data_IF_111330215625
#
_entry.id   IF_111330215625
#
_cell.length_a   1.000
_cell.length_b   1.000
_cell.length_c   1.000
_cell.angle_alpha   90.00
_cell.angle_beta   90.00
_cell.angle_gamma   90.00
#
_symmetry.space_group_name_H-M   'P 1'
#
loop_
_entity.id
_entity.type
_entity.pdbx_description
1 polymer ?
#
# COMPACT_ATOMS: atom_id res chain seq x y z
N UNK A 1 -9.04 1.77 6.46
CA UNK A 1 -9.48 0.85 5.38
C UNK A 1 -9.42 1.36 3.79
N UNK A 2 -7.55 0.77 2.88
CA UNK A 2 -7.51 1.61 1.50
C UNK A 2 -8.63 1.37 0.77
N UNK A 3 -8.67 2.64 0.32
CA UNK A 3 -9.31 2.81 -1.12
C UNK A 3 -9.95 1.83 -2.34
N UNK A 4 -11.10 1.21 -2.06
CA UNK A 4 -11.43 0.35 -3.60
C UNK A 4 -12.40 0.09 -4.07
N UNK A 5 -13.15 0.32 -5.03
CA UNK A 5 -14.45 0.10 -5.37
C UNK A 5 -15.28 -1.02 -4.79
N UNK A 6 -16.34 -1.00 -4.25
CA UNK A 6 -17.36 -2.17 -4.21
C UNK A 6 -17.29 -3.43 -4.83
N UNK A 7 -17.05 -3.07 -5.82
CA UNK A 7 -17.22 -3.80 -7.39
C UNK A 7 -15.74 -4.89 -7.26
N UNK A 8 -14.99 -4.00 -6.58
CA UNK A 8 -13.73 -4.80 -6.42
C UNK A 8 -13.34 -6.00 -5.05
N UNK A 9 -14.43 -6.15 -4.77
CA UNK A 9 -14.37 -6.56 -3.48
C UNK A 9 -15.19 -7.68 -3.61
N UNK A 10 -16.18 -8.02 -4.32
CA UNK A 10 -17.19 -9.20 -4.50
C UNK A 10 -16.60 -9.60 -5.70
N UNK A 11 -17.09 -10.99 -5.57
CA UNK A 11 -17.33 -11.91 -6.60
C UNK A 11 -15.80 -12.68 -7.24
N UNK A 12 -14.45 -11.83 -6.54
CA UNK A 12 -13.10 -12.25 -6.81
C UNK A 12 -12.39 -14.09 -6.03
N UNK A 13 -13.45 -14.37 -5.78
CA UNK A 13 -13.03 -15.78 -5.20
C UNK A 13 -12.24 -15.87 -3.70
N UNK A 14 -12.21 -16.90 -3.13
CA UNK A 14 -11.71 -17.00 -1.99
C UNK A 14 -10.43 -16.28 -1.45
N UNK A 15 -9.41 -16.80 -2.53
CA UNK A 15 -8.22 -15.87 -2.53
C UNK A 15 -8.03 -14.69 -2.18
N UNK A 16 -8.76 -13.75 -3.27
CA UNK A 16 -8.52 -12.04 -3.34
C UNK A 16 -9.35 -12.00 -2.04
N UNK A 17 -10.04 -12.47 -1.34
CA UNK A 17 -10.84 -12.16 -0.07
C UNK A 17 -9.80 -12.41 1.37
N UNK A 18 -9.45 -13.71 1.45
CA UNK A 18 -7.86 -14.24 1.90
C UNK A 18 -6.97 -12.74 1.94
N UNK A 19 -6.47 -12.81 1.01
CA UNK A 19 -5.77 -11.78 0.86
C UNK A 19 -5.99 -10.66 1.94
N UNK A 20 -7.14 -9.73 1.42
CA UNK A 20 -7.91 -8.82 1.50
C UNK A 20 -7.77 -8.37 3.54
N UNK A 21 -8.28 -9.84 3.68
CA UNK A 21 -8.70 -9.72 4.81
C UNK A 21 -7.17 -9.61 6.43
N UNK A 22 -6.26 -10.42 5.38
CA UNK A 22 -5.10 -10.54 6.19
C UNK A 22 -3.76 -8.82 5.64
N UNK A 23 -4.54 -8.40 4.41
CA UNK A 23 -3.72 -7.06 4.59
C UNK A 23 -4.18 -6.19 5.51
N UNK A 24 -6.25 -6.34 5.68
CA UNK A 24 -6.16 -5.54 7.03
C UNK A 24 -6.42 -5.79 8.01
N UNK A 25 -5.92 -7.01 8.64
CA UNK A 25 -5.21 -7.27 9.82
C UNK A 25 -3.83 -7.14 9.91
N UNK A 26 -2.96 -7.11 9.25
CA UNK A 26 -1.62 -6.16 9.24
C UNK A 26 -1.81 -4.70 9.70
N UNK A 27 -2.52 -4.06 8.71
CA UNK A 27 -2.78 -2.72 9.22
C UNK A 27 -3.13 -2.51 10.34
N UNK A 28 -4.24 -2.96 10.56
CA UNK A 28 -4.94 -2.80 11.98
C UNK A 28 -4.22 -2.97 13.12
N UNK A 29 -3.09 -4.70 13.09
CA UNK A 29 -2.81 -4.72 14.13
C UNK A 29 -1.80 -3.70 14.49
N UNK A 30 -0.73 -3.02 13.60
CA UNK A 30 0.53 -1.84 13.59
C UNK A 30 0.20 -0.69 13.75
N UNK A 31 -1.31 -0.52 13.88
CA UNK A 31 -1.46 0.31 13.59
C UNK A 31 -1.33 1.59 12.77
N UNK A 32 -0.99 1.11 11.30
CA UNK A 32 0.03 1.93 10.26
C UNK A 32 -1.22 2.62 9.73
N UNK A 33 -1.01 3.72 8.76
CA UNK A 33 -1.44 4.85 8.33
C UNK A 33 -1.86 4.31 7.17
N UNK A 34 -3.45 4.87 5.94
CA UNK A 34 -3.07 4.35 4.67
C UNK A 34 -3.09 5.51 3.98
N UNK A 35 -2.40 5.94 3.03
CA UNK A 35 -2.22 7.09 2.36
C UNK A 35 -3.10 7.17 1.20
N UNK A 36 -3.61 6.05 0.60
CA UNK A 36 -4.28 6.12 -0.72
C UNK A 36 -5.56 6.84 -0.30
N UNK A 37 -5.89 7.52 -1.35
CA UNK A 37 -6.81 8.80 -1.14
C UNK A 37 -8.04 8.82 -2.21
N UNK A 38 -9.38 8.56 -1.82
CA UNK A 38 -10.06 8.54 -2.88
C UNK A 38 -10.41 9.39 -4.08
N UNK A 39 -10.98 8.88 -5.20
CA UNK A 39 -11.06 10.16 -6.17
C UNK A 39 -9.89 10.00 -7.11
N UNK A 40 -8.54 9.48 -7.00
CA UNK A 40 -7.58 8.94 -7.34
C UNK A 40 -7.83 7.94 -8.77
N UNK A 41 -6.76 7.99 -10.09
CA UNK A 41 -7.32 6.60 -10.72
C UNK A 41 -6.57 5.34 -10.01
N UNK A 42 -7.39 4.48 -10.72
CA UNK A 42 -6.71 3.02 -10.39
C UNK A 42 -4.88 3.04 -10.62
N UNK A 43 -4.78 2.15 -9.47
CA UNK A 43 -3.23 1.76 -9.34
C UNK A 43 -2.60 0.80 -10.39
N UNK A 44 -3.90 0.26 -10.88
CA UNK A 44 -3.47 -1.10 -12.14
C UNK A 44 -4.40 -0.70 -13.28
N UNK A 45 -3.93 -0.75 -14.37
CA UNK A 45 -4.61 -0.34 -15.85
C UNK A 45 -4.37 -1.65 -16.59
N UNK A 46 -5.23 -3.01 -16.84
CA UNK A 46 -4.67 -3.74 -17.69
C UNK A 46 -6.35 -4.21 -18.82
N UNK A 47 -5.56 -4.74 -19.97
CA UNK A 47 -6.94 -4.94 -20.78
C UNK A 47 -7.78 -5.43 -20.09
N UNK A 48 -7.76 -6.45 -19.21
CA UNK A 48 -8.62 -7.66 -18.09
C UNK A 48 -9.55 -6.18 -17.28
N UNK A 49 -9.16 -5.00 -17.21
CA UNK A 49 -9.96 -3.86 -16.04
C UNK A 49 -8.68 -3.21 -15.82
N UNK A 50 -9.63 -2.27 -14.68
CA UNK A 50 -8.49 -1.69 -13.82
C UNK A 50 -8.91 -2.24 -11.98
N UNK A 51 -7.78 -1.55 -11.57
CA UNK A 51 -7.91 -2.06 -10.09
C UNK A 51 -7.15 -1.45 -9.01
N UNK A 52 -7.09 -1.29 -8.14
CA UNK A 52 -6.31 -0.57 -6.84
C UNK A 52 -5.26 -2.12 -5.65
N UNK A 53 -4.55 -2.05 -6.68
CA UNK A 53 -3.95 -3.49 -6.13
C UNK A 53 -2.75 -2.75 -4.89
N UNK A 54 -1.98 -1.53 -5.81
CA UNK A 54 -0.98 -0.81 -4.75
C UNK A 54 -1.28 0.07 -3.72
N UNK A 55 -0.89 0.01 -2.41
CA UNK A 55 -1.00 0.50 -1.46
C UNK A 55 0.20 1.28 -0.45
N UNK A 56 0.04 2.71 0.23
CA UNK A 56 1.01 3.32 0.56
C UNK A 56 0.64 3.03 1.71
N UNK A 57 1.28 2.68 2.87
CA UNK A 57 1.11 2.71 4.15
C UNK A 57 2.32 3.13 4.91
N UNK A 58 2.29 3.69 6.31
CA UNK A 58 3.31 4.38 6.89
C UNK A 58 3.15 3.92 8.56
N UNK A 59 3.75 4.22 9.51
CA UNK A 59 4.00 4.36 10.93
C UNK A 59 3.01 5.29 11.57
N UNK A 60 2.70 5.99 12.42
CA UNK A 60 2.44 6.82 12.61
C UNK A 60 3.44 8.19 12.59
N UNK A 61 3.84 9.37 12.24
CA UNK A 61 4.85 10.46 12.66
C UNK A 61 5.56 10.82 10.63
N UNK A 62 4.56 9.99 9.94
CA UNK A 62 5.27 10.01 8.36
C UNK A 62 4.13 10.93 8.30
N UNK A 63 4.96 12.42 7.81
CA UNK A 63 4.03 13.50 6.82
C UNK A 63 4.13 13.15 5.62
N UNK A 64 3.41 12.79 4.82
CA UNK A 64 2.80 12.67 3.98
C UNK A 64 2.35 13.80 2.62
N UNK A 65 2.41 14.97 1.96
CA UNK A 65 1.82 15.59 1.05
C UNK A 65 1.58 14.91 0.10
N UNK A 66 0.31 15.81 -0.77
CA UNK A 66 -0.07 15.23 -2.07
C UNK A 66 0.05 13.76 -2.71
N UNK A 67 0.03 12.98 -1.57
CA UNK A 67 -0.17 11.71 -2.42
C UNK A 67 -1.08 11.19 -3.82
N UNK A 68 -0.81 10.89 -4.79
CA UNK A 68 -1.76 11.53 -6.25
C UNK A 68 -1.17 9.50 -6.67
N UNK A 69 -1.73 9.33 -7.77
CA UNK A 69 -1.67 8.52 -8.99
C UNK A 69 -1.37 9.32 -9.94
N UNK A 70 -0.38 8.75 -10.69
CA UNK A 70 -0.11 9.86 -12.09
C UNK A 70 -0.14 8.68 -13.18
N UNK A 71 -1.26 9.00 -14.31
CA UNK A 71 -1.15 8.51 -15.23
C UNK A 71 -0.05 8.76 -16.08
N UNK A 72 -0.03 7.99 -17.07
CA UNK A 72 0.46 7.72 -18.39
C UNK A 72 2.11 8.21 -18.23
N UNK A 73 2.56 8.36 -16.56
CA UNK A 73 3.69 8.62 -16.38
C UNK A 73 5.14 7.40 -16.71
N UNK A 74 4.69 6.27 -16.99
CA UNK A 74 5.39 5.14 -17.47
C UNK A 74 4.48 3.96 -18.61
N UNK A 75 5.36 3.59 -19.05
CA UNK A 75 4.73 2.19 -20.17
C UNK A 75 5.05 1.08 -19.10
N UNK A 76 3.88 1.14 -18.08
CA UNK A 76 3.05 -0.28 -17.49
C UNK A 76 2.32 0.02 -17.10
N UNK A 77 1.90 -1.24 -16.73
CA UNK A 77 -0.05 -1.76 -16.78
C UNK A 77 -0.16 -0.81 -14.83
N UNK A 78 0.78 -1.29 -14.41
CA UNK A 78 1.23 -0.10 -12.99
C UNK A 78 1.48 0.92 -13.37
N UNK A 79 0.17 2.14 -12.31
CA UNK A 79 0.12 3.18 -12.26
C UNK A 79 1.12 4.13 -11.42
N UNK A 80 2.30 4.92 -11.87
CA UNK A 80 3.28 5.38 -10.82
C UNK A 80 2.47 6.34 -9.95
N UNK A 81 2.77 5.77 -8.71
CA UNK A 81 2.63 7.04 -7.10
C UNK A 81 3.36 7.35 -7.01
N UNK A 82 2.80 9.24 -6.87
CA UNK A 82 3.86 9.75 -6.29
C UNK A 82 3.35 10.07 -4.96
N UNK A 83 4.46 10.77 -3.79
CA UNK A 83 4.44 10.97 -2.59
C UNK A 83 5.67 11.48 -2.12
N UNK A 84 5.59 12.95 -1.71
CA UNK A 84 6.57 13.68 -1.43
C UNK A 84 6.92 13.23 -0.40
N UNK A 85 7.94 12.76 0.34
CA UNK A 85 7.89 12.05 1.62
C UNK A 85 8.62 13.53 1.68
N UNK A 86 8.93 14.04 3.40
CA UNK A 86 9.53 15.32 3.54
C UNK A 86 10.86 14.16 4.94
N UNK A 87 11.71 14.65 3.87
CA UNK A 87 13.22 13.96 4.98
C UNK A 87 13.73 12.81 3.84
N UNK A 88 15.17 12.58 4.08
CA UNK A 88 16.19 11.30 3.27
C UNK A 88 15.33 9.99 3.11
N UNK A 89 14.74 9.48 2.02
CA UNK A 89 14.03 8.53 2.27
C UNK A 89 15.38 7.43 2.17
N UNK A 90 14.89 6.33 2.74
CA UNK A 90 15.80 5.16 3.37
C UNK A 90 15.11 3.80 2.31
N UNK A 91 15.18 3.73 1.43
CA UNK A 91 15.17 2.40 0.60
C UNK A 91 15.33 0.94 1.30
N UNK A 92 14.71 0.00 1.83
CA UNK A 92 15.23 -0.92 1.88
C UNK A 92 14.99 -2.05 0.83
N UNK A 93 16.06 -2.88 0.64
CA UNK A 93 16.39 -3.57 -1.09
C UNK A 93 15.83 -4.85 -0.46
N UNK A 94 14.77 -5.27 -1.18
CA UNK A 94 14.15 -6.80 -1.10
C UNK A 94 15.48 -7.57 -1.48
N UNK A 95 15.93 -7.57 -2.32
CA UNK A 95 16.84 -8.90 -2.82
C UNK A 95 17.69 -9.57 -1.76
N UNK A 96 17.40 -9.19 -0.32
CA UNK A 96 18.35 -9.86 0.62
C UNK A 96 17.55 -9.87 2.23
N UNK A 97 16.36 -9.46 1.73
CA UNK A 97 15.12 -9.32 3.30
C UNK A 97 15.03 -10.31 3.93
N UNK A 98 15.13 -11.05 4.67
CA UNK A 98 14.71 -12.58 5.45
C UNK A 98 13.24 -12.19 5.85
N UNK A 99 12.48 -12.61 4.93
CA UNK A 99 10.97 -12.58 5.11
C UNK A 99 10.78 -13.09 6.81
N UNK A 100 12.00 -14.23 7.03
CA UNK A 100 10.93 -14.64 8.05
C UNK A 100 11.28 -13.87 9.44
N UNK A 101 12.40 -12.78 9.29
CA UNK A 101 12.37 -11.62 10.04
C UNK A 101 12.03 -10.25 9.83
N UNK A 102 11.14 -10.19 8.97
CA UNK A 102 10.58 -8.93 8.54
C UNK A 102 9.59 -8.75 9.71
N UNK A 103 8.82 -10.05 10.13
CA UNK A 103 7.82 -9.36 11.05
C UNK A 103 8.40 -8.74 12.78
N UNK A 104 9.85 -9.09 12.82
CA UNK A 104 10.24 -8.78 13.81
C UNK A 104 10.88 -7.42 14.00
N UNK A 105 11.23 -6.85 12.66
CA UNK A 105 11.67 -5.49 12.35
C UNK A 105 10.75 -4.37 12.38
N UNK A 106 10.16 -4.74 12.19
CA UNK A 106 8.73 -3.83 12.27
C UNK A 106 7.97 -3.88 14.02
N UNK A 107 8.76 -4.06 14.74
CA UNK A 107 7.95 -4.62 15.82
C UNK A 107 8.98 -3.45 16.97
N UNK A 108 10.00 -3.23 16.45
CA UNK A 108 11.33 -2.41 16.94
C UNK A 108 11.26 -0.95 17.16
N UNK A 109 10.13 -0.34 16.53
CA UNK A 109 10.19 1.11 17.05
C UNK A 109 8.90 1.84 17.52
N UNK A 110 8.00 0.52 18.05
CA UNK A 110 6.86 1.21 19.56
C UNK A 110 7.99 2.11 20.40
N UNK A 111 7.33 3.15 20.71
CA UNK A 111 7.91 4.18 21.47
C UNK A 111 7.72 2.95 23.05
N UNK A 112 8.92 2.60 23.99
CA UNK A 112 8.21 1.98 25.40
C UNK A 112 6.74 2.96 26.02
N UNK A 113 6.16 2.42 26.29
CA UNK A 113 5.12 3.34 27.24
C UNK A 113 5.65 3.05 28.14
#
# INVERSE_FOLDING_TARGET
MWYSDQRHLSGRGREARRRREEMEALILSRDLLVHNKAGQPHTFSSENGESNIDVTISTRGARTEDWRVMEDAIESDHRLIAEPLVGTPVRYRERGVDWNRFPNMISVHAPSA
#
